data_IF_116997396703
#
_entry.id   IF_116997396703
#
_cell.length_a   1.000
_cell.length_b   1.000
_cell.length_c   1.000
_cell.angle_alpha   90.00
_cell.angle_beta   90.00
_cell.angle_gamma   90.00
#
_symmetry.space_group_name_H-M   'P 1'
#
loop_
_entity.id
_entity.type
_entity.pdbx_description
1 polymer ?
#
# COMPACT_ATOMS: atom_id res chain seq x y z
N UNK A 1 11.24 20.17 -12.19
CA UNK A 1 10.44 19.88 -11.63
C UNK A 1 9.97 18.15 -11.40
N UNK A 2 10.71 17.03 -11.66
CA UNK A 2 10.16 15.78 -11.87
C UNK A 2 9.29 15.37 -10.89
N UNK A 3 7.99 16.16 -11.13
CA UNK A 3 6.45 15.49 -10.58
C UNK A 3 6.41 14.07 -10.49
N UNK A 4 6.80 13.65 -9.13
CA UNK A 4 6.83 11.91 -8.94
C UNK A 4 5.30 11.59 -9.39
N UNK A 5 5.82 10.65 -10.74
CA UNK A 5 4.28 9.85 -11.27
C UNK A 5 3.91 9.44 -10.32
N UNK A 6 2.59 10.03 -9.78
CA UNK A 6 1.67 8.92 -9.20
C UNK A 6 1.22 7.82 -9.36
N UNK A 7 1.30 6.84 -8.65
CA UNK A 7 1.50 5.92 -8.64
C UNK A 7 -0.05 4.75 -8.15
N UNK A 8 -0.29 4.51 -9.20
CA UNK A 8 -1.54 3.80 -8.92
C UNK A 8 -1.20 2.68 -8.30
N UNK A 9 -2.86 1.63 -7.68
CA UNK A 9 -2.90 0.37 -7.35
C UNK A 9 -2.45 -0.93 -8.09
N UNK A 10 -2.43 -0.40 -9.15
CA UNK A 10 -1.96 -0.96 -10.52
C UNK A 10 -0.36 -1.27 -10.79
N UNK A 11 0.58 -0.02 -10.16
CA UNK A 11 1.56 0.02 -10.45
C UNK A 11 2.14 -0.72 -9.17
N UNK A 12 1.83 -1.42 -7.92
CA UNK A 12 2.33 -2.12 -7.23
C UNK A 12 2.37 -3.61 -7.55
N UNK A 13 3.50 -3.73 -6.95
CA UNK A 13 3.33 -5.61 -7.14
C UNK A 13 2.75 -6.42 -6.37
N UNK A 14 1.95 -7.54 -6.66
CA UNK A 14 1.16 -8.30 -5.83
C UNK A 14 1.98 -8.87 -4.42
N UNK A 15 3.02 -9.13 -4.60
CA UNK A 15 3.67 -9.00 -3.17
C UNK A 15 3.63 -8.02 -2.33
N UNK A 16 3.82 -6.93 -2.77
CA UNK A 16 3.70 -6.02 -2.08
C UNK A 16 2.36 -5.52 -1.34
N UNK A 17 1.37 -5.81 -2.17
CA UNK A 17 -0.62 -5.70 -1.92
C UNK A 17 -0.15 -6.85 -0.58
N UNK A 18 -0.45 -8.19 -1.04
CA UNK A 18 -0.25 -8.78 -0.01
C UNK A 18 0.76 -8.59 1.42
N UNK A 19 1.38 -8.02 1.29
CA UNK A 19 2.37 -7.73 2.39
C UNK A 19 1.70 -6.60 3.26
N UNK A 20 0.52 -5.85 2.57
CA UNK A 20 -0.16 -4.50 3.48
C UNK A 20 -1.73 -5.05 3.85
N UNK A 21 -2.39 -5.86 2.88
CA UNK A 21 -3.10 -6.93 3.77
C UNK A 21 -2.73 -7.51 5.08
N UNK A 22 -1.66 -8.71 5.20
CA UNK A 22 -1.18 -9.59 6.04
C UNK A 22 -0.79 -8.37 7.45
N UNK A 23 -0.17 -7.35 7.15
CA UNK A 23 -0.06 -6.46 8.50
C UNK A 23 -1.95 -6.08 8.70
N UNK A 24 -2.52 -5.62 8.26
CA UNK A 24 -4.06 -5.23 8.18
C UNK A 24 -4.84 -6.55 9.07
N UNK A 25 -4.30 -7.70 8.45
CA UNK A 25 -5.26 -9.06 9.14
C UNK A 25 -4.92 -9.17 10.34
N UNK A 26 -3.17 -9.31 10.31
CA UNK A 26 -2.63 -9.27 11.93
C UNK A 26 -3.12 -8.09 13.00
N UNK A 27 -3.26 -7.10 12.98
CA UNK A 27 -3.80 -5.77 12.87
C UNK A 27 -2.48 -4.97 13.74
N UNK A 28 -0.87 -5.09 13.11
CA UNK A 28 -0.43 -4.27 13.15
C UNK A 28 -0.54 -3.04 12.29
N UNK A 29 -1.38 -2.82 11.59
CA UNK A 29 -2.06 -1.68 10.70
C UNK A 29 -3.61 -1.50 10.73
N UNK A 30 -4.17 -0.43 11.01
CA UNK A 30 -5.35 -0.15 10.70
C UNK A 30 -5.44 0.51 9.00
N UNK A 31 -6.78 -0.34 8.38
CA UNK A 31 -7.16 0.21 7.38
C UNK A 31 -6.77 1.88 6.43
N UNK A 32 -7.19 2.87 7.64
CA UNK A 32 -6.63 4.41 7.41
C UNK A 32 -5.07 4.33 7.05
N UNK A 33 -4.21 3.93 8.19
CA UNK A 33 -2.80 4.15 7.73
C UNK A 33 -2.52 3.12 6.48
N UNK A 34 -3.09 1.89 6.11
CA UNK A 34 -2.64 1.15 5.27
C UNK A 34 -2.75 2.67 3.93
N UNK A 35 -3.91 3.19 3.61
CA UNK A 35 -4.39 4.30 2.23
C UNK A 35 -3.39 5.27 2.62
N UNK A 36 -2.32 5.79 3.32
CA UNK A 36 -1.78 6.55 3.47
C UNK A 36 -0.42 6.28 2.87
N UNK A 37 -0.10 4.57 2.63
CA UNK A 37 1.66 4.34 2.06
C UNK A 37 0.79 4.21 0.59
#
# INVERSE_FOLDING_TARGET
MNSGKRRSQRDYSLTFKLSVVDQVEKGELSYKEAQER
#
